data_IF_643828039860
#
_entry.id   IF_643828039860
#
_cell.length_a   1.000
_cell.length_b   1.000
_cell.length_c   1.000
_cell.angle_alpha   90.00
_cell.angle_beta   90.00
_cell.angle_gamma   90.00
#
_symmetry.space_group_name_H-M   'P 1'
#
loop_
_entity.id
_entity.type
_entity.pdbx_description
1 polymer ?
#
# COMPACT_ATOMS: atom_id res chain seq x y z
N UNK A 1 8.32 -10.39 3.47
CA UNK A 1 8.22 -8.99 2.49
C UNK A 1 7.29 -8.52 2.38
N UNK A 2 6.05 -8.98 2.67
CA UNK A 2 4.77 -7.84 2.71
C UNK A 2 4.81 -7.09 3.91
N UNK A 3 4.62 -7.48 5.01
CA UNK A 3 4.76 -6.44 6.30
C UNK A 3 5.57 -5.29 6.20
N UNK A 4 6.88 -5.42 5.50
CA UNK A 4 8.08 -4.48 5.70
C UNK A 4 7.54 -3.13 4.82
N UNK A 5 6.74 -3.70 3.45
CA UNK A 5 6.04 -2.89 2.35
C UNK A 5 4.77 -1.88 3.32
N UNK A 6 3.81 -2.62 3.83
CA UNK A 6 3.19 -2.62 4.26
C UNK A 6 3.49 -1.13 5.71
N UNK A 7 4.14 -1.88 5.90
CA UNK A 7 4.99 -0.94 7.17
C UNK A 7 5.23 0.70 6.47
N UNK A 8 5.94 0.42 5.76
CA UNK A 8 6.00 1.82 4.48
C UNK A 8 5.16 2.55 3.74
N UNK A 9 4.28 1.66 3.44
CA UNK A 9 3.41 2.43 2.87
C UNK A 9 1.79 3.04 4.16
N UNK A 10 1.88 2.19 4.98
CA UNK A 10 1.61 2.49 6.55
C UNK A 10 1.94 3.93 7.05
N UNK A 11 3.34 4.08 7.01
CA UNK A 11 3.98 5.05 7.79
C UNK A 11 3.56 6.51 6.92
N UNK A 12 4.03 6.50 5.67
CA UNK A 12 3.51 7.07 4.27
C UNK A 12 1.95 7.93 4.37
N UNK A 13 0.72 6.96 4.58
CA UNK A 13 -0.58 7.31 4.31
C UNK A 13 -1.03 7.41 5.62
N UNK A 14 -0.49 6.69 6.81
CA UNK A 14 -1.34 6.56 8.24
C UNK A 14 -2.62 5.68 7.85
N UNK A 15 -2.73 4.87 7.10
CA UNK A 15 -3.87 4.02 6.37
C UNK A 15 -3.29 2.71 5.85
N UNK A 16 -3.86 1.66 6.39
CA UNK A 16 -3.97 0.27 5.89
C UNK A 16 -5.19 -0.08 6.13
N UNK A 17 -5.43 -0.74 4.60
CA UNK A 17 -6.80 -1.14 4.14
C UNK A 17 -7.13 -2.57 4.92
N UNK A 18 -8.30 -2.84 5.35
CA UNK A 18 -8.56 -3.79 5.88
C UNK A 18 -9.00 -5.61 5.21
N UNK A 19 -8.29 -6.46 5.33
CA UNK A 19 -8.17 -7.43 4.56
C UNK A 19 -6.73 -7.58 4.06
N UNK A 20 -6.80 -8.43 2.88
CA UNK A 20 -5.66 -9.17 2.45
C UNK A 20 -5.85 -8.80 0.88
N UNK A 21 -6.87 -8.67 0.50
CA UNK A 21 -7.62 -8.81 -0.52
C UNK A 21 -7.13 -6.70 -1.45
N UNK A 22 -6.71 -7.07 -2.90
CA UNK A 22 -6.71 -5.79 -3.49
C UNK A 22 -8.05 -5.21 -3.43
N UNK A 23 -9.60 -5.40 -3.24
CA UNK A 23 -10.65 -5.07 -3.53
C UNK A 23 -10.70 -3.84 -2.34
N UNK A 24 -9.83 -4.27 -0.65
CA UNK A 24 -10.20 -3.43 0.11
C UNK A 24 -9.36 -2.25 0.03
N UNK A 25 -8.35 -1.66 -0.94
CA UNK A 25 -7.09 -0.73 -1.02
C UNK A 25 -7.86 0.40 -1.25
N UNK A 26 -9.30 0.27 -2.00
CA UNK A 26 -9.81 1.72 -2.09
C UNK A 26 -10.17 2.26 -0.79
N UNK A 27 -10.27 1.80 0.08
CA UNK A 27 -10.51 2.61 1.56
C UNK A 27 -9.48 3.44 1.83
N UNK A 28 -8.17 2.91 1.40
CA UNK A 28 -6.48 3.64 1.71
C UNK A 28 -6.69 4.54 -0.01
N UNK A 29 -6.50 5.31 -0.75
CA UNK A 29 -6.26 5.81 -1.65
C UNK A 29 -4.78 6.29 -2.17
N UNK A 30 -4.17 6.89 -0.89
CA UNK A 30 -3.07 6.72 -0.63
C UNK A 30 -1.62 5.35 -0.71
N UNK A 31 -2.07 4.27 0.05
CA UNK A 31 -2.00 3.20 -0.61
C UNK A 31 -1.94 2.37 -2.06
N UNK A 32 -3.33 2.49 -2.34
CA UNK A 32 -3.81 2.21 -3.47
C UNK A 32 -2.55 2.52 -4.53
N UNK A 33 -2.56 3.89 -4.70
CA UNK A 33 -1.83 5.05 -5.80
C UNK A 33 -0.57 4.54 -5.59
N UNK A 34 -0.09 4.25 -4.30
CA UNK A 34 1.33 4.31 -4.23
C UNK A 34 2.21 3.34 -4.92
N UNK A 35 3.51 4.45 -5.79
CA UNK A 35 3.94 3.27 -6.61
C UNK A 35 5.51 3.54 -5.94
N UNK A 36 6.46 2.23 -6.54
CA UNK A 36 7.76 2.54 -6.46
C UNK A 36 8.05 3.28 -7.09
N UNK A 37 9.12 4.11 -7.32
CA UNK A 37 9.77 5.55 -8.46
C UNK A 37 10.55 4.54 -9.05
N UNK A 38 11.63 3.37 -8.60
CA UNK A 38 12.24 2.92 -9.15
C UNK A 38 11.98 1.87 -10.24
N UNK A 39 10.26 1.49 -9.96
CA UNK A 39 9.95 0.27 -11.37
C UNK A 39 8.82 0.78 -11.64
N UNK A 40 7.97 1.67 -11.21
CA UNK A 40 6.65 2.22 -11.80
C UNK A 40 5.23 1.10 -11.13
N UNK A 41 6.25 0.08 -10.30
CA UNK A 41 4.96 -0.69 -10.12
C UNK A 41 4.25 -0.62 -8.47
N UNK A 42 2.73 -1.09 -8.45
CA UNK A 42 2.57 -0.59 -7.30
C UNK A 42 3.54 -1.21 -5.88
N UNK A 43 4.07 -0.01 -4.91
CA UNK A 43 4.81 0.00 -3.78
C UNK A 43 3.94 -1.20 -2.59
N UNK A 44 2.84 -0.82 -2.49
CA UNK A 44 2.44 -1.42 -1.00
C UNK A 44 1.56 -2.83 -1.39
N UNK A 45 1.05 -3.62 -0.76
CA UNK A 45 1.09 -5.11 -0.86
C UNK A 45 -0.27 -5.46 -1.04
#
# INVERSE_FOLDING_TARGET
>A
MCNKMCNVCCNRCNCVPPGTGQDTRHFCPCYDTMVNPHTGKLKCP
#
